data_IF_431630685613
#
_entry.id   IF_431630685613
#
_cell.length_a   1.000
_cell.length_b   1.000
_cell.length_c   1.000
_cell.angle_alpha   90.00
_cell.angle_beta   90.00
_cell.angle_gamma   90.00
#
_symmetry.space_group_name_H-M   'P 1'
#
loop_
_entity.id
_entity.type
_entity.pdbx_description
1 polymer ?
#
# COMPACT_ATOMS: atom_id res chain seq x y z
N UNK A 1 -0.93 13.79 -7.46
CA UNK A 1 -0.12 13.03 -7.40
C UNK A 1 -0.57 11.68 -6.11
N UNK A 2 -1.31 12.22 -5.47
CA UNK A 2 -1.31 10.46 -4.91
C UNK A 2 -2.75 9.48 -5.54
N UNK A 3 -3.52 10.01 -6.65
CA UNK A 3 -4.61 9.54 -7.14
C UNK A 3 -3.75 7.75 -7.79
N UNK A 4 -2.59 7.99 -8.80
CA UNK A 4 -1.99 7.51 -9.03
C UNK A 4 -1.58 6.38 -8.25
N UNK A 5 -1.37 6.24 -6.70
CA UNK A 5 -0.69 5.54 -5.62
C UNK A 5 -1.63 5.05 -5.22
N UNK A 6 -3.39 5.78 -5.04
CA UNK A 6 -4.00 5.28 -4.24
C UNK A 6 -4.65 4.16 -5.11
N UNK A 7 -5.02 4.42 -6.77
CA UNK A 7 -5.19 3.27 -7.88
C UNK A 7 -4.42 1.61 -7.67
N UNK A 8 -3.61 2.04 -7.73
CA UNK A 8 -2.27 1.15 -7.22
C UNK A 8 -2.49 0.31 -6.46
N UNK A 9 -2.35 0.67 -5.32
CA UNK A 9 -2.64 0.43 -3.97
C UNK A 9 -4.25 -0.02 -3.91
N UNK A 10 -4.79 0.34 -4.73
CA UNK A 10 -6.36 0.09 -4.23
C UNK A 10 -6.59 -1.43 -5.36
N UNK A 11 -6.04 -1.37 -6.14
CA UNK A 11 -5.59 -2.98 -7.08
C UNK A 11 -5.00 -3.31 -6.40
N UNK A 12 -3.66 -3.30 -5.56
CA UNK A 12 -2.66 -4.39 -5.60
C UNK A 12 -3.78 -4.97 -3.74
N UNK A 13 -4.39 -4.13 -3.37
CA UNK A 13 -4.93 -4.85 -2.21
C UNK A 13 -6.16 -5.93 -2.06
N UNK A 14 -6.98 -4.97 -3.45
CA UNK A 14 -7.69 -6.30 -4.02
C UNK A 14 -7.63 -7.38 -4.25
N UNK A 15 -6.47 -7.49 -5.40
CA UNK A 15 -5.62 -8.76 -5.43
C UNK A 15 -5.34 -9.71 -4.63
N UNK A 16 -4.69 -8.79 -3.43
CA UNK A 16 -4.16 -9.58 -2.05
C UNK A 16 -6.09 -10.20 -1.36
N UNK A 17 -6.66 -9.47 -1.26
CA UNK A 17 -7.81 -9.79 -0.37
C UNK A 17 -8.02 -11.37 -1.55
N UNK A 18 -8.59 -10.78 -2.37
CA UNK A 18 -8.97 -12.43 -3.04
C UNK A 18 -7.97 -13.72 -3.05
N UNK A 19 -6.83 -13.56 -2.57
CA UNK A 19 -6.00 -14.25 -2.54
C UNK A 19 -6.20 -14.95 -1.25
N UNK A 20 -6.16 -13.75 -0.04
CA UNK A 20 -6.45 -14.02 1.36
C UNK A 20 -7.42 -14.65 1.34
N UNK A 21 -8.73 -14.63 0.71
CA UNK A 21 -10.49 -15.21 0.89
C UNK A 21 -10.24 -16.70 0.09
N UNK A 22 -9.64 -16.82 -0.87
CA UNK A 22 -9.28 -18.27 -1.70
C UNK A 22 -8.69 -19.21 -0.16
N UNK A 23 -7.93 -18.27 0.81
CA UNK A 23 -7.40 -19.75 1.54
C UNK A 23 -8.16 -19.49 3.06
N UNK A 24 -8.94 -19.06 3.37
CA UNK A 24 -9.89 -18.47 4.59
C UNK A 24 -11.13 -18.45 4.06
N UNK A 25 -11.80 -19.74 3.40
CA UNK A 25 -13.13 -19.36 3.04
C UNK A 25 -14.07 -19.61 4.34
N UNK A 26 -14.97 -18.88 4.24
CA UNK A 26 -16.27 -18.85 5.37
C UNK A 26 -15.10 -18.33 7.13
N UNK A 27 -14.46 -17.91 6.93
CA UNK A 27 -13.98 -17.17 8.05
C UNK A 27 -13.69 -15.46 7.97
N UNK A 28 -13.81 -14.89 8.70
CA UNK A 28 -14.03 -13.37 9.11
C UNK A 28 -12.52 -12.59 8.44
N UNK A 29 -11.97 -12.14 7.63
CA UNK A 29 -10.93 -11.26 6.82
C UNK A 29 -11.22 -9.96 7.51
N UNK A 30 -10.27 -9.09 8.10
CA UNK A 30 -9.91 -8.18 8.50
C UNK A 30 -8.13 -7.62 8.41
N UNK A 31 -7.93 -6.60 7.23
CA UNK A 31 -6.83 -6.12 7.00
C UNK A 31 -6.81 -4.80 6.94
N UNK A 32 -6.02 -4.18 7.09
CA UNK A 32 -5.32 -2.57 6.71
C UNK A 32 -4.78 -2.52 5.34
N UNK A 33 -5.77 -2.08 4.39
CA UNK A 33 -5.06 -1.89 2.75
C UNK A 33 -3.87 -1.00 3.04
N UNK A 34 -3.99 -0.01 3.55
CA UNK A 34 -3.23 1.23 3.20
C UNK A 34 -1.80 1.26 4.21
N UNK A 35 -2.01 0.08 5.42
CA UNK A 35 -1.03 0.25 6.22
C UNK A 35 0.03 -1.44 5.72
N UNK A 36 -0.52 -2.07 5.14
CA UNK A 36 -0.01 -2.96 4.26
C UNK A 36 1.38 -2.47 3.20
N UNK A 37 0.28 -1.85 2.33
CA UNK A 37 1.06 -0.65 0.46
C UNK A 37 1.96 -0.19 1.42
N UNK A 38 2.06 0.98 2.49
CA UNK A 38 2.90 1.53 2.83
C UNK A 38 4.49 1.00 3.43
N UNK A 39 3.97 -0.20 4.47
CA UNK A 39 5.27 -1.10 4.50
C UNK A 39 6.32 -2.03 3.22
N UNK A 40 5.19 -2.17 2.20
CA UNK A 40 5.66 -2.83 1.48
C UNK A 40 6.82 -1.72 0.57
N UNK A 41 6.00 -0.65 0.75
CA UNK A 41 6.63 0.80 -0.52
C UNK A 41 7.77 1.09 0.40
N UNK A 42 8.09 0.95 1.51
CA UNK A 42 9.14 1.05 2.68
C UNK A 42 10.45 0.08 2.08
N UNK A 43 9.76 -1.09 1.74
CA UNK A 43 10.58 -2.14 1.69
C UNK A 43 10.96 -2.20 -0.09
N UNK A 44 10.38 -1.61 -0.84
CA UNK A 44 10.56 -1.17 -1.98
C UNK A 44 12.02 -0.57 -2.39
N UNK A 45 11.76 0.73 -1.34
CA UNK A 45 12.74 1.22 -1.66
C UNK A 45 14.45 0.89 -1.31
N UNK A 46 14.17 -0.35 -0.45
CA UNK A 46 15.44 -1.00 -0.11
C UNK A 46 15.89 -2.39 -1.11
N UNK A 47 14.81 -2.38 -2.04
CA UNK A 47 14.78 -3.29 -3.09
C UNK A 47 15.71 -3.21 -4.43
N UNK A 48 16.34 -4.08 -4.65
CA UNK A 48 17.10 -3.78 -6.00
C UNK A 48 16.55 -5.03 -6.85
N UNK A 49 17.34 -5.01 -8.41
CA UNK A 49 17.38 -5.56 -9.43
C UNK A 49 15.91 -6.50 -9.48
N UNK A 50 16.24 -8.08 -9.85
CA UNK A 50 14.80 -8.46 -9.72
C UNK A 50 13.67 -8.11 -8.31
N UNK A 51 14.03 -8.55 -7.61
CA UNK A 51 13.54 -8.07 -6.13
C UNK A 51 12.60 -6.56 -6.74
N UNK A 52 13.12 -5.83 -6.92
CA UNK A 52 12.64 -4.46 -7.07
C UNK A 52 11.89 -4.64 -8.35
N UNK A 53 12.25 -5.01 -9.22
CA UNK A 53 11.17 -5.22 -10.48
C UNK A 53 9.57 -6.22 -9.85
N UNK A 54 10.00 -7.23 -9.37
CA UNK A 54 8.68 -8.18 -9.25
C UNK A 54 7.73 -7.00 -8.04
N UNK A 55 8.37 -6.27 -7.05
CA UNK A 55 7.47 -6.09 -6.09
C UNK A 55 6.79 -4.52 -6.91
N UNK A 56 7.85 -4.25 -7.72
CA UNK A 56 6.85 -2.67 -8.61
C UNK A 56 5.73 -3.30 -9.39
N UNK A 57 5.92 -4.76 -9.99
CA UNK A 57 4.77 -5.60 -10.91
C UNK A 57 3.64 -5.67 -9.84
N UNK A 58 4.01 -6.22 -9.05
CA UNK A 58 3.09 -6.42 -7.86
C UNK A 58 1.85 -5.30 -6.98
N UNK A 59 3.34 -4.58 -6.78
CA UNK A 59 2.34 -3.27 -6.28
C UNK A 59 1.78 -2.10 -7.22
N UNK A 60 1.78 -2.43 -8.59
CA UNK A 60 1.53 -1.72 -9.48
C UNK A 60 1.93 -0.73 -10.02
N UNK A 61 3.17 -0.38 -9.44
CA UNK A 61 4.00 1.22 -9.13
C UNK A 61 4.57 1.11 -10.72
N UNK A 62 4.07 0.28 -11.57
CA UNK A 62 4.26 0.71 -13.08
C UNK A 62 4.14 2.10 -13.58
N UNK A 63 5.03 2.52 -14.19
CA UNK A 63 4.78 4.22 -14.86
C UNK A 63 4.81 5.35 -13.83
N UNK A 64 5.45 5.02 -12.45
CA UNK A 64 5.73 5.88 -11.20
C UNK A 64 6.93 5.44 -11.17
N UNK A 65 8.05 7.11 -10.56
CA UNK A 65 9.38 6.40 -9.91
C UNK A 65 9.00 6.61 -9.00
N UNK A 66 10.38 5.98 -8.26
CA UNK A 66 10.88 6.03 -6.58
C UNK A 66 10.37 7.31 -6.30
N UNK A 67 10.47 8.52 -6.20
CA UNK A 67 10.29 9.65 -5.54
C UNK A 67 8.57 9.96 -5.89
N UNK A 68 8.27 9.72 -6.42
CA UNK A 68 6.68 10.04 -7.04
C UNK A 68 5.96 9.09 -6.30
N UNK A 69 6.35 7.86 -5.59
CA UNK A 69 5.94 6.54 -4.65
C UNK A 69 6.40 7.75 -3.29
N UNK A 70 7.57 7.77 -3.04
CA UNK A 70 7.99 7.89 -1.79
C UNK A 70 6.99 9.55 -1.55
N UNK A 71 7.00 10.84 -2.37
CA UNK A 71 5.87 11.72 -2.46
C UNK A 71 4.75 11.69 -2.13
N UNK A 72 3.97 10.61 -2.66
CA UNK A 72 2.50 10.00 -2.42
C UNK A 72 2.15 9.65 -1.31
N UNK A 73 3.30 8.64 -0.97
CA UNK A 73 3.32 8.21 0.36
C UNK A 73 2.72 8.75 1.76
N UNK A 74 4.03 9.64 1.65
CA UNK A 74 4.49 11.05 2.63
C UNK A 74 3.23 11.36 3.12
N UNK A 75 2.32 11.90 1.64
CA UNK A 75 1.09 12.90 1.37
C UNK A 75 0.00 12.11 2.01
N UNK A 76 -0.13 10.88 1.75
CA UNK A 76 -0.99 10.16 2.00
C UNK A 76 -1.02 9.76 4.26
N UNK A 77 0.13 9.39 4.41
CA UNK A 77 0.78 9.33 5.97
C UNK A 77 0.28 10.45 6.65
N UNK A 78 0.56 11.69 6.16
CA UNK A 78 -0.05 12.99 6.62
C UNK A 78 -1.22 13.07 6.99
N UNK A 79 -2.33 12.85 5.94
CA UNK A 79 -3.40 12.81 5.50
C UNK A 79 -3.69 11.40 6.33
N UNK A 80 -3.57 10.94 6.66
CA UNK A 80 -4.23 10.05 7.96
C UNK A 80 -3.92 9.85 9.06
N UNK A 81 -3.06 11.02 9.64
CA UNK A 81 -2.50 11.23 11.03
C UNK A 81 -3.68 12.86 11.06
N UNK A 82 -3.79 13.60 10.22
CA UNK A 82 -4.07 14.53 10.20
C UNK A 82 -6.20 14.68 9.98
N UNK A 83 -6.39 13.42 10.39
CA UNK A 83 -8.23 12.66 10.03
C UNK A 83 -8.62 13.64 11.71
N UNK A 84 -10.09 13.55 11.77
CA UNK A 84 -10.50 14.43 12.74
C UNK A 84 -10.08 13.97 14.06
N UNK A 85 -10.24 14.97 14.95
CA UNK A 85 -9.77 14.84 16.31
C UNK A 85 -10.95 13.80 16.99
N UNK A 86 -11.85 13.20 16.24
CA UNK A 86 -12.65 12.43 17.07
C UNK A 86 -12.09 10.99 16.72
N UNK A 87 -11.19 10.89 15.91
CA UNK A 87 -11.28 9.48 14.74
C UNK A 87 -9.78 9.21 15.48
N UNK A 88 -9.45 7.87 15.99
CA UNK A 88 -8.41 7.47 17.23
C UNK A 88 -7.64 6.61 15.67
N UNK A 89 -6.72 6.91 14.85
CA UNK A 89 -5.83 6.12 13.72
C UNK A 89 -5.05 5.68 14.22
N UNK A 90 -4.55 4.57 14.20
CA UNK A 90 -2.64 4.30 15.02
C UNK A 90 -2.29 3.58 13.50
N UNK A 91 -1.24 3.81 13.02
CA UNK A 91 -0.27 3.58 11.71
C UNK A 91 0.62 3.22 12.35
N UNK A 92 1.81 2.23 12.68
CA UNK A 92 3.02 1.79 13.13
C UNK A 92 4.12 1.26 11.90
N UNK A 93 4.72 1.57 11.20
CA UNK A 93 5.16 0.98 10.44
C UNK A 93 6.71 1.59 10.07
#
# INVERSE_FOLDING_TARGET
MIEKLVSANNKFVFQLFSEIHKSQINENIFISPSSIAIALSMTYNGAAGKTQEFMAKTLNFEGMNLEEINQANQQLGNFLESLNSEIKLNISN
#
